data_IF_313321607105
#
_entry.id   IF_313321607105
#
_cell.length_a   1.000
_cell.length_b   1.000
_cell.length_c   1.000
_cell.angle_alpha   90.00
_cell.angle_beta   90.00
_cell.angle_gamma   90.00
#
_symmetry.space_group_name_H-M   'P 1'
#
loop_
_entity.id
_entity.type
_entity.pdbx_description
1 polymer ?
#
# COMPACT_ATOMS: atom_id res chain seq x y z
N UNK A 1 15.85 -9.65 17.39
CA UNK A 1 15.83 -11.11 16.30
C UNK A 1 15.87 -10.16 15.24
N UNK A 2 16.06 -10.89 13.76
CA UNK A 2 15.46 -10.57 12.48
C UNK A 2 15.04 -11.27 11.40
N UNK A 3 14.21 -11.10 10.16
CA UNK A 3 13.54 -11.49 9.56
C UNK A 3 14.45 -12.31 8.71
N UNK A 4 14.55 -13.85 8.30
CA UNK A 4 14.98 -14.27 7.63
C UNK A 4 15.34 -14.32 6.41
N UNK A 5 13.77 -13.53 6.10
CA UNK A 5 13.78 -13.28 4.55
C UNK A 5 13.04 -12.20 4.58
N UNK A 6 13.26 -10.87 3.91
CA UNK A 6 11.94 -9.93 3.52
C UNK A 6 12.09 -9.86 1.99
N UNK A 7 10.56 -10.05 1.64
CA UNK A 7 10.35 -10.02 0.39
C UNK A 7 9.56 -8.88 -0.23
N UNK A 8 9.37 -8.20 -1.51
CA UNK A 8 8.74 -7.02 -1.57
C UNK A 8 8.29 -8.01 -3.13
N UNK A 9 7.02 -7.29 -3.34
CA UNK A 9 5.97 -7.63 -4.71
C UNK A 9 6.31 -6.34 -5.57
N UNK A 10 6.68 -6.88 -7.09
CA UNK A 10 6.66 -5.52 -7.75
C UNK A 10 5.16 -6.09 -8.83
N UNK A 11 4.93 -5.37 -9.01
CA UNK A 11 4.36 -5.07 -10.65
C UNK A 11 4.62 -5.29 -12.30
N UNK A 12 5.89 -4.93 -12.30
CA UNK A 12 6.72 -5.13 -13.62
C UNK A 12 8.32 -5.52 -13.37
N UNK A 13 9.06 -5.82 -13.90
CA UNK A 13 10.48 -6.16 -14.31
C UNK A 13 11.19 -4.49 -13.88
N UNK A 14 10.60 -3.63 -14.88
CA UNK A 14 10.79 -2.10 -14.60
C UNK A 14 11.08 -1.63 -12.98
N UNK A 15 9.62 -2.09 -11.93
CA UNK A 15 9.28 -1.64 -11.06
C UNK A 15 10.44 -2.03 -10.07
N UNK A 16 10.64 -3.55 -10.54
CA UNK A 16 11.48 -4.28 -9.84
C UNK A 16 12.78 -3.77 -9.50
N UNK A 17 13.86 -3.35 -10.85
CA UNK A 17 14.72 -3.03 -10.53
C UNK A 17 14.65 -1.10 -9.87
N UNK A 18 13.74 -0.55 -9.82
CA UNK A 18 13.61 0.60 -9.30
C UNK A 18 13.72 0.31 -7.51
N UNK A 19 13.01 -0.77 -7.08
CA UNK A 19 12.60 -0.76 -5.98
C UNK A 19 14.50 -1.67 -5.22
N UNK A 20 14.97 -2.43 -6.00
CA UNK A 20 16.45 -2.17 -6.01
C UNK A 20 17.19 -1.39 -5.17
N UNK A 21 16.90 -0.36 -6.25
CA UNK A 21 17.89 0.89 -6.00
C UNK A 21 17.13 2.05 -4.63
N UNK A 22 16.09 1.51 -4.32
CA UNK A 22 15.07 2.32 -3.49
C UNK A 22 15.54 1.72 -2.11
N UNK A 23 15.51 0.30 -2.26
CA UNK A 23 16.08 -0.45 -0.98
C UNK A 23 17.65 -0.46 -0.48
N UNK A 24 18.53 -0.35 -1.20
CA UNK A 24 19.95 0.26 -1.19
C UNK A 24 20.29 1.38 -0.68
N UNK A 25 19.34 2.20 -0.54
CA UNK A 25 19.44 3.67 0.44
C UNK A 25 18.88 3.04 2.01
N UNK A 26 18.25 1.81 2.44
CA UNK A 26 17.81 1.60 3.81
C UNK A 26 18.72 0.45 4.16
N UNK A 27 19.16 0.73 5.56
CA UNK A 27 19.97 -0.25 6.14
C UNK A 27 19.21 -1.31 6.45
N UNK A 28 18.80 -1.85 5.47
CA UNK A 28 18.00 -3.19 5.31
C UNK A 28 18.46 -4.65 6.19
N UNK A 29 19.80 -4.80 6.29
CA UNK A 29 20.27 -5.32 7.07
C UNK A 29 20.33 -5.50 8.60
N UNK A 30 19.86 -4.34 8.88
CA UNK A 30 19.26 -4.20 10.90
C UNK A 30 17.65 -4.81 10.56
N UNK A 31 17.16 -4.97 9.69
CA UNK A 31 15.84 -6.01 9.89
C UNK A 31 15.79 -7.27 9.10
N UNK A 32 16.79 -7.69 8.37
CA UNK A 32 16.37 -9.11 7.43
C UNK A 32 18.23 -9.60 6.97
N UNK A 33 18.08 -10.83 7.27
CA UNK A 33 19.37 -11.30 6.80
C UNK A 33 19.31 -11.40 5.32
N UNK A 34 18.42 -11.65 4.38
CA UNK A 34 18.29 -11.57 3.08
C UNK A 34 17.18 -10.75 2.60
N UNK A 35 17.31 -9.95 1.41
CA UNK A 35 16.24 -9.63 0.89
C UNK A 35 15.77 -9.97 -0.72
N UNK A 36 14.50 -9.93 -0.98
CA UNK A 36 14.05 -10.32 -2.87
C UNK A 36 13.18 -9.49 -2.70
N UNK A 37 13.26 -8.87 -4.50
CA UNK A 37 11.78 -8.29 -5.06
C UNK A 37 11.20 -9.12 -6.42
N UNK A 38 9.90 -9.65 -5.89
CA UNK A 38 9.22 -10.45 -6.51
C UNK A 38 8.41 -10.02 -7.76
N UNK A 39 8.63 -10.31 -8.99
CA UNK A 39 7.23 -9.87 -10.18
C UNK A 39 6.27 -11.12 -10.18
N UNK A 40 5.33 -10.95 -10.62
CA UNK A 40 3.97 -11.82 -11.12
C UNK A 40 4.96 -12.76 -12.16
N UNK A 41 4.52 -14.06 -11.98
CA UNK A 41 5.10 -15.18 -12.61
C UNK A 41 4.47 -15.46 -13.90
N UNK A 42 3.63 -14.71 -13.95
CA UNK A 42 2.34 -14.64 -15.13
C UNK A 42 2.32 -13.85 -15.72
N UNK A 43 3.35 -13.30 -17.09
CA UNK A 43 3.37 -12.23 -17.60
C UNK A 43 2.48 -11.39 -18.39
N UNK A 44 2.14 -10.58 -17.79
CA UNK A 44 0.55 -9.76 -18.28
C UNK A 44 -0.35 -10.50 -17.84
N UNK A 45 -0.81 -11.21 -17.13
CA UNK A 45 -2.04 -11.98 -16.20
C UNK A 45 -1.83 -10.96 -14.81
N UNK A 46 -2.73 -10.28 -13.90
CA UNK A 46 -2.76 -9.19 -12.92
C UNK A 46 -3.31 -10.37 -11.91
N UNK A 47 -2.64 -11.07 -11.02
CA UNK A 47 -2.90 -12.32 -10.39
C UNK A 47 -3.06 -11.63 -8.94
N UNK A 48 -3.00 -10.34 -8.04
CA UNK A 48 -3.60 -9.82 -7.41
C UNK A 48 -2.58 -9.92 -5.98
N UNK A 49 -2.97 -9.70 -5.02
CA UNK A 49 -1.93 -9.83 -3.75
C UNK A 49 -2.25 -11.36 -3.30
N UNK A 50 -3.12 -11.92 -3.38
CA UNK A 50 -3.47 -13.52 -3.53
C UNK A 50 -2.51 -14.14 -4.09
N UNK A 51 -2.57 -14.12 -4.77
CA UNK A 51 -1.97 -14.71 -6.18
C UNK A 51 -0.28 -14.62 -6.22
N UNK A 52 0.35 -13.36 -5.83
CA UNK A 52 1.23 -13.01 -5.50
C UNK A 52 1.85 -14.10 -4.21
N UNK A 53 1.24 -13.96 -3.24
CA UNK A 53 1.26 -14.60 -2.24
C UNK A 53 1.81 -16.35 -1.94
N UNK A 54 0.87 -16.88 -3.15
CA UNK A 54 0.86 -18.41 -3.43
C UNK A 54 1.95 -18.15 -4.02
N UNK A 55 2.52 -17.46 -4.88
CA UNK A 55 3.63 -17.65 -5.80
C UNK A 55 5.04 -17.95 -5.01
N UNK A 56 4.94 -17.16 -4.20
CA UNK A 56 5.85 -16.51 -3.08
C UNK A 56 5.99 -18.07 -2.29
N UNK A 57 5.12 -18.33 -1.01
CA UNK A 57 5.24 -19.94 -0.99
C UNK A 57 5.83 -20.56 -1.38
N UNK A 58 5.02 -20.95 -2.90
CA UNK A 58 4.99 -22.29 -3.76
C UNK A 58 6.41 -22.29 -4.07
N UNK A 59 7.42 -20.90 -4.48
CA UNK A 59 8.67 -20.70 -4.56
C UNK A 59 9.62 -21.07 -3.57
N UNK A 60 8.94 -20.79 -2.06
CA UNK A 60 10.00 -21.33 -0.69
C UNK A 60 9.97 -22.43 -0.53
N UNK A 61 8.79 -22.98 -0.67
CA UNK A 61 8.74 -24.59 -0.42
C UNK A 61 9.50 -25.62 -0.97
N UNK A 62 9.13 -24.88 -2.52
CA UNK A 62 10.18 -25.67 -3.69
C UNK A 62 11.87 -25.84 -3.04
N UNK A 63 12.16 -24.48 -3.29
CA UNK A 63 13.39 -24.10 -2.92
C UNK A 63 14.37 -24.41 -1.51
N UNK A 64 13.29 -24.66 -0.60
CA UNK A 64 14.42 -24.79 0.99
C UNK A 64 13.62 -25.75 1.78
N UNK A 65 14.52 -26.01 2.21
CA UNK A 65 13.95 -27.34 3.23
C UNK A 65 12.71 -27.32 3.88
N UNK A 66 11.98 -27.95 4.38
CA UNK A 66 10.72 -27.43 5.44
C UNK A 66 11.30 -27.41 6.64
N UNK A 67 12.37 -28.30 7.20
CA UNK A 67 12.82 -27.95 8.41
C UNK A 67 13.56 -26.71 8.69
N UNK A 68 13.71 -25.75 7.85
CA UNK A 68 14.74 -24.29 7.33
C UNK A 68 13.18 -23.80 7.93
N UNK A 69 12.32 -24.29 6.70
CA UNK A 69 10.95 -23.13 7.08
C UNK A 69 10.39 -23.11 8.09
N UNK A 70 10.04 -24.14 8.99
CA UNK A 70 9.66 -24.22 10.09
C UNK A 70 10.17 -23.32 10.96
N UNK A 71 11.66 -22.80 11.09
CA UNK A 71 11.77 -21.96 11.73
C UNK A 71 12.29 -21.05 11.44
N UNK A 72 12.06 -20.46 10.41
CA UNK A 72 12.20 -19.13 9.37
C UNK A 72 10.84 -18.42 9.24
N UNK A 73 10.85 -17.21 9.94
CA UNK A 73 10.01 -15.88 10.14
C UNK A 73 10.44 -14.98 8.23
N UNK A 74 9.33 -15.09 7.65
CA UNK A 74 9.44 -14.16 6.37
C UNK A 74 8.55 -13.01 6.49
N UNK A 75 8.77 -11.61 6.07
CA UNK A 75 8.02 -10.75 5.78
C UNK A 75 7.70 -10.64 4.37
N UNK A 76 6.50 -10.67 3.90
CA UNK A 76 6.29 -10.18 2.72
C UNK A 76 4.86 -9.36 2.67
N UNK A 77 5.59 -7.95 1.90
CA UNK A 77 5.17 -6.70 1.31
C UNK A 77 4.84 -6.89 0.45
N UNK A 78 3.60 -6.46 0.34
CA UNK A 78 2.47 -6.13 -0.95
C UNK A 78 2.93 -4.57 -1.80
N UNK A 79 3.57 -4.77 -2.76
CA UNK A 79 4.02 -3.62 -3.48
C UNK A 79 3.98 -3.30 -5.18
N UNK A 80 3.23 -4.25 -5.70
CA UNK A 80 2.90 -3.97 -6.97
C UNK A 80 1.95 -3.37 -7.78
N UNK A 81 1.12 -2.55 -6.38
CA UNK A 81 0.24 -1.62 -7.17
C UNK A 81 0.82 -0.47 -8.12
N UNK A 82 0.01 0.43 -9.29
CA UNK A 82 0.11 1.67 -9.99
C UNK A 82 0.30 2.86 -9.14
N UNK A 83 -0.15 2.91 -7.62
CA UNK A 83 -0.44 3.69 -7.04
C UNK A 83 -0.86 5.40 -7.41
N UNK A 84 -2.12 4.87 -8.47
CA UNK A 84 -2.39 5.89 -9.24
C UNK A 84 -3.14 7.26 -8.70
N UNK A 85 -3.81 6.62 -7.14
CA UNK A 85 -4.30 7.60 -6.14
C UNK A 85 -2.48 8.75 -5.68
N UNK A 86 -1.60 8.48 -5.68
CA UNK A 86 -0.61 9.26 -5.36
C UNK A 86 0.58 9.01 -6.83
N UNK A 87 0.64 10.00 -7.75
CA UNK A 87 1.21 10.01 -9.06
C UNK A 87 2.38 9.98 -8.75
N UNK A 88 3.00 10.86 -7.84
CA UNK A 88 4.34 11.52 -7.15
C UNK A 88 4.75 9.47 -6.33
N UNK A 89 4.67 8.90 -6.01
CA UNK A 89 4.76 7.77 -5.75
C UNK A 89 4.86 6.85 -6.73
N UNK A 90 4.50 6.88 -8.21
CA UNK A 90 4.46 6.04 -9.15
C UNK A 90 5.41 5.38 -9.32
N UNK A 91 6.35 5.87 -9.93
CA UNK A 91 7.68 6.15 -10.30
C UNK A 91 8.32 4.86 -8.94
N UNK A 92 8.14 4.92 -7.98
CA UNK A 92 9.53 4.66 -6.91
C UNK A 92 8.47 3.73 -6.08
N UNK A 93 7.46 3.18 -5.94
CA UNK A 93 6.73 2.66 -4.92
C UNK A 93 6.22 3.40 -3.46
N UNK A 94 4.84 3.46 -3.24
CA UNK A 94 4.62 3.87 -2.08
C UNK A 94 5.47 3.44 -0.74
N UNK A 95 5.91 2.60 -0.78
CA UNK A 95 6.41 1.38 0.42
C UNK A 95 7.67 2.70 0.64
N UNK A 96 8.59 3.58 -0.53
CA UNK A 96 9.15 4.30 -0.24
C UNK A 96 8.72 5.96 -0.02
N UNK A 97 7.84 6.31 0.05
CA UNK A 97 6.72 7.71 0.36
C UNK A 97 7.56 7.95 1.30
N UNK A 98 8.21 9.13 1.76
CA UNK A 98 8.71 9.90 2.60
C UNK A 98 7.82 10.28 4.42
N UNK A 99 8.23 9.80 5.14
CA UNK A 99 7.69 10.89 6.46
C UNK A 99 8.18 11.67 6.81
N UNK A 100 7.67 12.42 7.78
CA UNK A 100 8.62 13.85 8.43
C UNK A 100 9.59 13.26 9.21
N UNK A 101 9.71 12.17 9.65
CA UNK A 101 10.70 11.98 9.97
C UNK A 101 12.03 11.72 9.28
N UNK A 102 12.49 12.17 8.16
CA UNK A 102 13.02 11.46 7.03
C UNK A 102 13.34 10.28 6.64
N UNK A 103 12.49 9.32 7.26
CA UNK A 103 12.04 7.61 6.95
C UNK A 103 11.55 7.57 5.76
N UNK A 104 10.94 6.31 5.47
CA UNK A 104 9.96 6.15 4.42
C UNK A 104 9.30 5.44 5.15
N UNK A 105 7.69 5.06 4.41
CA UNK A 105 6.90 3.71 5.01
C UNK A 105 7.93 2.99 4.96
N UNK A 106 7.93 2.16 4.46
CA UNK A 106 8.93 1.24 4.68
C UNK A 106 10.08 0.95 5.78
N UNK A 107 10.78 2.03 6.23
CA UNK A 107 11.88 1.83 7.05
C UNK A 107 11.37 2.22 8.45
N UNK A 108 10.13 2.56 8.23
CA UNK A 108 9.24 2.74 9.96
C UNK A 108 8.52 1.58 10.22
N UNK A 109 8.13 0.54 9.03
CA UNK A 109 7.22 -0.40 8.95
C UNK A 109 8.34 -1.42 9.61
N UNK A 110 9.44 -1.67 9.48
CA UNK A 110 10.63 -2.53 9.55
C UNK A 110 11.04 -2.42 10.77
N UNK A 111 11.10 -1.07 11.25
CA UNK A 111 11.31 -0.55 12.76
C UNK A 111 10.32 -1.09 13.68
N UNK A 112 9.09 -0.50 13.55
CA UNK A 112 8.08 -1.04 14.20
C UNK A 112 8.09 -2.98 14.62
N UNK A 113 8.14 -3.13 13.03
CA UNK A 113 7.76 -4.70 13.29
C UNK A 113 9.16 -5.60 14.02
N UNK A 114 10.62 -4.97 13.80
CA UNK A 114 11.40 -5.30 14.20
C UNK A 114 11.24 -5.19 15.90
N UNK A 115 10.98 -4.24 16.39
CA UNK A 115 10.92 -4.11 17.82
C UNK A 115 9.50 -4.65 18.73
N UNK A 116 8.16 -4.19 18.21
CA UNK A 116 6.91 -4.12 18.71
C UNK A 116 6.04 -5.99 18.14
N UNK A 117 7.17 -6.36 16.98
CA UNK A 117 5.83 -7.35 16.68
C UNK A 117 7.02 -9.09 16.15
N UNK A 118 8.29 -9.00 15.84
CA UNK A 118 8.81 -10.54 15.36
C UNK A 118 9.28 -11.04 16.90
N UNK A 119 9.25 -10.52 18.03
CA UNK A 119 9.50 -11.24 19.07
C UNK A 119 8.00 -11.94 19.75
N UNK A 120 6.88 -11.09 19.72
CA UNK A 120 5.55 -12.03 19.49
C UNK A 120 4.74 -12.53 18.74
N UNK A 121 5.19 -12.71 17.84
CA UNK A 121 5.10 -13.80 16.81
C UNK A 121 4.97 -15.09 17.23
N UNK A 122 4.50 -16.33 17.18
CA UNK A 122 4.76 -17.88 17.33
C UNK A 122 6.03 -18.49 17.15
N UNK A 123 6.72 -19.24 18.14
CA UNK A 123 8.11 -20.18 17.85
C UNK A 123 8.72 -20.58 16.77
N UNK A 124 7.17 -20.83 16.39
CA UNK A 124 7.13 -21.43 14.57
C UNK A 124 7.66 -20.46 13.80
N UNK A 125 7.65 -21.28 12.75
CA UNK A 125 7.95 -20.29 11.31
C UNK A 125 7.14 -20.13 10.91
N UNK A 126 7.00 -19.24 9.76
CA UNK A 126 5.60 -18.63 8.97
C UNK A 126 5.99 -17.38 8.02
N UNK A 127 5.23 -16.77 7.54
CA UNK A 127 5.14 -15.89 6.44
C UNK A 127 3.77 -14.87 7.04
N UNK A 128 4.42 -13.85 7.38
CA UNK A 128 3.71 -12.56 7.49
C UNK A 128 3.34 -11.42 6.63
N UNK A 129 2.07 -10.87 6.13
CA UNK A 129 1.36 -10.68 5.17
C UNK A 129 1.42 -9.09 5.46
N UNK A 130 1.50 -8.37 4.40
CA UNK A 130 1.11 -6.64 5.03
C UNK A 130 1.10 -5.98 3.65
N UNK A 131 0.42 -4.98 3.54
CA UNK A 131 0.41 -3.73 2.64
C UNK A 131 1.84 -3.11 2.54
N UNK A 132 1.82 -2.62 1.44
CA UNK A 132 3.04 -1.67 1.18
C UNK A 132 2.65 0.14 1.98
N UNK A 133 1.13 0.38 1.62
CA UNK A 133 1.12 1.44 2.13
C UNK A 133 0.30 2.00 3.46
N UNK A 134 0.09 0.84 4.19
CA UNK A 134 -0.12 1.15 6.07
C UNK A 134 1.02 1.69 6.94
N UNK A 135 0.61 2.11 7.86
CA UNK A 135 1.77 1.55 8.72
C UNK A 135 0.79 1.07 10.49
N UNK A 136 1.40 -0.11 10.54
CA UNK A 136 0.45 -0.74 12.24
C UNK A 136 1.10 -0.24 13.07
N UNK A 137 0.61 0.19 14.50
CA UNK A 137 1.48 0.30 15.56
C UNK A 137 1.16 -1.12 16.26
N UNK A 138 2.11 -2.04 16.22
CA UNK A 138 2.20 -3.25 17.04
C UNK A 138 2.89 -3.15 18.36
N UNK A 139 2.85 -1.98 19.22
CA UNK A 139 2.80 -1.92 20.53
C UNK A 139 2.36 -2.53 21.43
N UNK A 140 1.02 -2.67 21.41
CA UNK A 140 0.12 -3.85 21.90
C UNK A 140 -0.23 -4.87 21.22
N UNK A 141 0.31 -5.38 20.50
CA UNK A 141 0.11 -6.45 20.18
C UNK A 141 0.61 -7.59 21.03
N UNK A 142 -0.06 -8.17 21.01
CA UNK A 142 -0.23 -9.46 22.60
C UNK A 142 0.73 -10.89 22.01
N UNK A 143 1.40 -11.26 22.91
CA UNK A 143 2.17 -12.80 22.52
C UNK A 143 1.32 -13.54 22.18
N UNK A 144 1.65 -14.51 21.04
CA UNK A 144 0.91 -15.40 20.44
C UNK A 144 0.79 -16.72 20.84
N UNK A 145 0.28 -17.12 20.88
CA UNK A 145 0.38 -19.28 21.21
C UNK A 145 0.75 -19.60 20.33
N UNK A 146 1.42 -21.01 20.68
CA UNK A 146 1.89 -21.64 19.84
C UNK A 146 1.29 -22.66 19.15
N UNK A 147 0.16 -22.89 19.80
CA UNK A 147 -0.52 -24.02 18.40
C UNK A 147 -1.78 -22.78 17.57
N UNK A 148 -1.57 -22.26 16.40
CA UNK A 148 -1.76 -21.29 15.71
C UNK A 148 -1.47 -21.51 14.48
N UNK A 149 -2.14 -21.38 13.46
CA UNK A 149 -1.90 -21.50 12.36
C UNK A 149 -2.44 -20.44 11.44
N UNK A 150 -2.84 -19.37 11.56
CA UNK A 150 -2.96 -17.74 11.09
C UNK A 150 -3.34 -16.89 12.03
N UNK A 151 -2.93 -15.83 12.66
CA UNK A 151 -2.95 -14.66 13.29
C UNK A 151 -3.48 -14.00 12.20
N UNK A 152 -4.47 -13.09 12.72
CA UNK A 152 -4.48 -11.90 11.99
C UNK A 152 -4.84 -10.48 13.04
N UNK A 153 -3.97 -10.01 12.76
CA UNK A 153 -3.95 -8.45 12.97
C UNK A 153 -5.20 -7.51 13.28
N UNK A 154 -6.09 -7.07 14.08
CA UNK A 154 -7.31 -6.79 14.12
C UNK A 154 -6.95 -5.17 14.59
N UNK A 155 -7.87 -4.09 14.21
CA UNK A 155 -8.00 -2.66 14.62
C UNK A 155 -9.36 -3.04 15.55
N UNK A 156 -9.26 -1.57 16.38
CA UNK A 156 -10.73 -1.20 16.70
C UNK A 156 -11.08 -0.15 15.47
N UNK A 157 -12.10 0.14 15.66
CA UNK A 157 -12.49 0.93 14.43
C UNK A 157 -14.03 1.46 14.23
N UNK A 158 -14.19 2.72 13.22
CA UNK A 158 -15.68 3.01 13.56
C UNK A 158 -16.16 2.00 12.62
N UNK A 159 -17.60 2.22 12.42
CA UNK A 159 -18.53 1.68 11.61
C UNK A 159 -18.63 2.07 10.07
N UNK A 160 -18.08 3.33 9.64
CA UNK A 160 -18.21 4.15 8.30
C UNK A 160 -16.55 3.15 7.88
N UNK A 161 -15.20 3.12 8.99
CA UNK A 161 -14.21 2.51 8.68
C UNK A 161 -14.12 0.72 8.02
N UNK A 162 -15.52 0.36 8.94
CA UNK A 162 -15.76 -1.25 8.65
C UNK A 162 -16.25 -1.58 7.03
N UNK A 163 -17.08 -0.29 6.62
CA UNK A 163 -17.97 -0.66 5.31
C UNK A 163 -16.68 -0.68 4.25
N UNK A 164 -15.47 -0.28 4.28
CA UNK A 164 -14.26 -0.09 3.56
C UNK A 164 -13.26 -1.54 3.55
N UNK A 165 -13.41 -2.47 4.89
CA UNK A 165 -12.42 -3.64 5.26
C UNK A 165 -13.45 -4.57 5.50
N UNK A 166 -12.59 -5.53 5.71
CA UNK A 166 -12.79 -6.56 6.61
C UNK A 166 -13.02 -6.62 7.66
N UNK A 167 -14.32 -7.47 7.94
CA UNK A 167 -15.05 -7.18 9.48
C UNK A 167 -15.22 -8.24 10.28
N UNK A 168 -14.52 -8.39 11.34
CA UNK A 168 -14.35 -9.83 12.18
C UNK A 168 -15.52 -10.24 13.02
N UNK A 169 -16.42 -11.00 12.76
CA UNK A 169 -18.18 -11.10 13.69
C UNK A 169 -16.98 -12.21 14.75
N UNK A 170 -16.90 -11.64 15.69
CA UNK A 170 -16.75 -12.87 17.22
C UNK A 170 -17.92 -13.56 17.91
N UNK A 171 -17.56 -14.40 17.96
CA UNK A 171 -18.73 -15.61 19.12
C UNK A 171 -18.85 -15.07 20.42
N UNK A 172 -19.64 -14.05 20.93
CA UNK A 172 -20.05 -13.93 22.39
C UNK A 172 -19.60 -14.53 23.53
N UNK A 173 -19.45 -15.67 23.36
CA UNK A 173 -19.57 -17.15 24.02
C UNK A 173 -18.15 -17.72 24.37
N UNK A 174 -17.75 -17.96 23.04
CA UNK A 174 -16.59 -18.84 22.81
C UNK A 174 -15.03 -17.36 22.61
N UNK A 175 -15.38 -16.01 22.19
CA UNK A 175 -14.23 -15.36 21.85
C UNK A 175 -13.63 -15.75 20.47
N UNK A 176 -14.42 -17.21 19.97
CA UNK A 176 -13.28 -17.64 18.75
C UNK A 176 -14.20 -16.96 17.61
N UNK A 177 -13.24 -16.75 16.33
CA UNK A 177 -13.72 -16.07 15.10
C UNK A 177 -15.25 -17.36 14.60
N UNK A 178 -16.18 -16.06 14.17
CA UNK A 178 -16.96 -16.80 13.68
C UNK A 178 -16.95 -16.93 12.13
N UNK A 179 -17.00 -15.64 11.51
CA UNK A 179 -16.98 -15.55 10.21
C UNK A 179 -16.11 -13.87 10.10
N UNK A 180 -15.52 -13.90 8.51
CA UNK A 180 -15.53 -12.65 8.66
C UNK A 180 -16.04 -11.88 7.32
N UNK A 181 -16.83 -10.37 6.97
CA UNK A 181 -17.24 -9.90 6.20
C UNK A 181 -16.65 -8.81 5.46
N UNK A 182 -16.63 -8.73 3.98
CA UNK A 182 -15.88 -8.36 3.21
C UNK A 182 -16.44 -6.82 3.25
N UNK A 183 -16.25 -5.56 3.13
CA UNK A 183 -16.67 -4.27 2.97
C UNK A 183 -18.42 -4.63 3.32
N UNK A 184 -19.22 -5.12 4.05
CA UNK A 184 -20.01 -4.69 4.51
C UNK A 184 -20.51 -3.66 4.70
N UNK A 185 -22.33 -3.36 4.65
CA UNK A 185 -22.67 -2.42 4.99
C UNK A 185 -22.95 -2.48 6.89
N UNK A 186 -23.38 -1.36 7.03
CA UNK A 186 -23.72 -1.28 9.31
C UNK A 186 -24.71 -1.70 9.31
N UNK A 187 -26.17 -2.36 8.12
CA UNK A 187 -27.17 -3.46 8.44
C UNK A 187 -26.57 -4.49 8.50
N UNK A 188 -25.76 -4.95 7.70
CA UNK A 188 -24.77 -6.33 7.82
C UNK A 188 -24.06 -6.56 8.86
N UNK A 189 -23.61 -5.32 9.06
CA UNK A 189 -22.43 -5.92 10.69
C UNK A 189 -23.40 -6.02 11.74
N UNK A 190 -24.47 -5.47 11.48
CA UNK A 190 -25.55 -5.06 12.88
C UNK A 190 -26.47 -6.52 12.85
N UNK A 191 -26.41 -7.23 12.08
CA UNK A 191 -27.20 -8.21 11.32
C UNK A 191 -26.39 -9.64 11.83
N UNK A 192 -25.49 -9.43 11.70
CA UNK A 192 -24.32 -10.45 11.68
C UNK A 192 -23.93 -10.19 13.21
N UNK A 193 -24.10 -9.48 14.06
CA UNK A 193 -23.63 -9.22 15.23
C UNK A 193 -21.86 -9.03 15.64
N UNK A 194 -21.72 -8.05 14.40
CA UNK A 194 -20.33 -7.65 14.36
C UNK A 194 -20.08 -6.60 15.16
N UNK A 195 -20.41 -5.64 15.22
CA UNK A 195 -21.14 -4.42 16.26
C UNK A 195 -20.59 -4.65 18.04
N UNK A 196 -19.83 -4.56 17.99
CA UNK A 196 -19.66 -4.38 19.72
C UNK A 196 -20.26 -3.11 20.68
N UNK A 197 -20.23 -3.41 21.97
CA UNK A 197 -20.79 -2.83 23.03
C UNK A 197 -20.59 -1.27 22.88
N UNK A 198 -19.42 -0.95 22.68
CA UNK A 198 -19.25 0.70 22.26
C UNK A 198 -19.50 0.95 20.66
N UNK A 199 -19.95 0.27 20.18
CA UNK A 199 -20.66 0.83 18.45
C UNK A 199 -19.78 0.95 17.68
N UNK A 200 -18.30 0.07 17.85
CA UNK A 200 -17.06 -0.28 17.05
C UNK A 200 -16.85 -1.20 16.59
N UNK A 201 -16.08 -1.83 15.34
CA UNK A 201 -15.68 -3.07 14.46
C UNK A 201 -14.54 -3.46 14.71
N UNK A 202 -14.57 -4.68 14.43
CA UNK A 202 -13.13 -5.45 14.39
C UNK A 202 -12.81 -5.08 12.86
N UNK A 203 -11.64 -4.67 12.63
CA UNK A 203 -11.52 -4.68 10.98
C UNK A 203 -9.83 -5.50 10.97
N UNK A 204 -9.95 -6.25 9.57
CA UNK A 204 -9.00 -6.62 9.31
C UNK A 204 -7.43 -5.32 8.73
N UNK A 205 -6.22 -5.78 9.53
CA UNK A 205 -4.78 -5.13 8.74
C UNK A 205 -4.05 -5.92 7.76
N UNK A 206 -3.25 -6.81 8.83
CA UNK A 206 -2.02 -7.82 8.33
C UNK A 206 -2.19 -9.39 8.63
N UNK A 207 -1.48 -9.97 8.29
CA UNK A 207 -1.80 -11.55 9.27
C UNK A 207 -0.47 -12.16 9.14
N UNK A 208 -0.33 -13.60 10.01
CA UNK A 208 0.95 -14.33 9.72
C UNK A 208 0.37 -15.63 9.49
N UNK A 209 1.13 -16.37 8.43
CA UNK A 209 0.43 -17.66 8.42
C UNK A 209 1.76 -18.72 8.58
N UNK A 210 1.38 -19.59 9.25
CA UNK A 210 2.60 -20.76 9.46
C UNK A 210 2.90 -21.54 8.39
N UNK A 211 4.02 -21.97 8.24
CA UNK A 211 4.56 -22.65 7.16
C UNK A 211 4.04 -24.06 7.42
N UNK A 212 3.66 -24.57 8.68
CA UNK A 212 2.98 -25.79 9.18
C UNK A 212 1.07 -25.33 7.79
N UNK A 213 0.91 -24.55 8.14
CA UNK A 213 -0.60 -24.16 7.53
C UNK A 213 -0.54 -23.94 5.62
N UNK A 214 1.03 -23.20 5.89
CA UNK A 214 1.01 -22.82 3.91
C UNK A 214 1.38 -24.45 3.27
N UNK A 215 1.78 -25.36 3.93
CA UNK A 215 1.73 -26.52 3.09
C UNK A 215 0.93 -27.74 2.77
N UNK A 216 -0.80 -26.81 3.20
CA UNK A 216 -1.80 -27.47 2.91
C UNK A 216 -2.34 -26.67 1.39
N UNK A 217 -1.43 -25.57 0.81
CA UNK A 217 -1.53 -25.42 -0.53
C UNK A 217 -1.31 -26.12 -1.16
N UNK A 218 -0.01 -26.71 -1.10
CA UNK A 218 0.62 -27.51 -1.77
C UNK A 218 0.01 -29.26 -2.36
N UNK A 219 -1.57 -29.27 -1.44
CA UNK A 219 -1.95 -30.53 -1.60
C UNK A 219 -3.46 -30.43 -1.90
N UNK A 220 -3.20 -29.33 -2.93
CA UNK A 220 -3.93 -29.00 -3.66
C UNK A 220 -3.51 -29.15 -5.29
N UNK A 221 -3.46 -29.85 -6.04
CA UNK A 221 -3.19 -29.85 -7.36
C UNK A 221 -3.33 -28.50 -8.49
N UNK A 222 -4.74 -27.72 -8.04
CA UNK A 222 -4.89 -26.39 -8.39
C UNK A 222 -3.80 -25.04 -8.31
N UNK A 223 -3.13 -25.32 -6.59
CA UNK A 223 -2.75 -24.76 -6.57
C UNK A 223 -1.21 -24.79 -6.34
N UNK A 224 -0.53 -26.15 -7.58
CA UNK A 224 0.93 -26.45 -7.96
C UNK A 224 1.09 -25.78 -8.77
N UNK A 225 0.29 -25.12 -10.15
CA UNK A 225 0.44 -24.57 -10.19
C UNK A 225 0.46 -23.06 -10.89
N UNK A 226 1.41 -21.50 -11.34
CA UNK A 226 1.19 -20.58 -11.63
C UNK A 226 -0.25 -20.26 -11.61
N UNK A 227 -0.81 -19.33 -10.29
CA UNK A 227 -2.05 -18.44 -10.62
C UNK A 227 -2.06 -17.69 -12.11
N UNK A 228 -3.76 -17.48 -12.74
CA UNK A 228 -3.88 -17.10 -13.51
C UNK A 228 -5.21 -16.13 -13.83
N UNK A 229 -5.36 -16.52 -12.01
CA UNK A 229 -6.75 -15.02 -12.15
C UNK A 229 -6.33 -14.22 -10.91
N UNK A 230 -7.01 -12.88 -10.51
CA UNK A 230 -6.83 -11.95 -9.87
C UNK A 230 -7.40 -12.33 -8.73
N UNK A 231 -6.47 -12.99 -7.35
CA UNK A 231 -6.79 -13.46 -6.00
C UNK A 231 -6.29 -12.06 -4.77
N UNK A 232 -7.20 -11.93 -4.13
CA UNK A 232 -7.09 -11.40 -2.94
C UNK A 232 -6.63 -12.12 -1.81
N UNK A 233 -5.63 -11.23 -0.90
CA UNK A 233 -5.21 -11.74 0.65
C UNK A 233 -7.01 -11.83 1.20
N UNK A 234 -7.14 -10.24 1.55
CA UNK A 234 -8.42 -9.94 2.39
C UNK A 234 -9.95 -10.78 2.29
N UNK A 235 -9.87 -10.81 0.51
CA UNK A 235 -11.54 -11.12 -0.21
C UNK A 235 -11.32 -12.86 -0.22
N UNK A 236 -9.96 -13.08 -0.29
CA UNK A 236 -10.31 -15.00 -1.10
C UNK A 236 -9.47 -15.13 0.37
N UNK A 237 -8.99 -15.27 1.48
CA UNK A 237 -8.17 -16.00 2.28
C UNK A 237 -9.05 -15.68 3.22
N UNK A 238 -9.39 -14.68 4.07
CA UNK A 238 -9.95 -14.26 5.46
C UNK A 238 -11.53 -14.53 5.13
N UNK A 239 -12.13 -14.54 4.23
CA UNK A 239 -13.59 -14.64 4.30
C UNK A 239 -13.96 -16.14 4.30
N UNK A 240 -13.33 -17.58 4.06
CA UNK A 240 -13.32 -18.55 4.83
C UNK A 240 -13.08 -19.10 5.75
N UNK A 241 -12.34 -17.94 6.66
CA UNK A 241 -11.82 -18.37 7.90
C UNK A 241 -12.86 -18.49 9.09
N UNK A 242 -13.03 -18.59 9.84
CA UNK A 242 -13.67 -18.90 11.12
C UNK A 242 -14.71 -20.43 11.10
N UNK A 243 -15.73 -20.57 12.07
CA UNK A 243 -16.42 -21.80 12.21
C UNK A 243 -17.97 -21.51 11.55
N UNK A 244 -17.93 -20.42 11.32
CA UNK A 244 -19.64 -20.66 10.18
C UNK A 244 -19.32 -19.27 8.85
N UNK A 245 -18.18 -19.54 7.78
CA UNK A 245 -17.74 -18.62 7.19
C UNK A 245 -19.13 -18.04 6.46
N UNK A 246 -19.09 -17.17 5.74
CA UNK A 246 -19.62 -16.70 4.26
C UNK A 246 -19.22 -17.45 2.85
N UNK A 247 -19.72 -18.28 2.24
CA UNK A 247 -19.41 -18.39 1.07
C UNK A 247 -19.66 -17.96 -0.56
N UNK A 248 -20.63 -17.00 -0.24
CA UNK A 248 -21.59 -16.76 -0.95
C UNK A 248 -20.99 -15.71 -2.54
N UNK A 249 -19.79 -15.41 -2.32
CA UNK A 249 -18.79 -14.40 -3.13
C UNK A 249 -18.49 -15.88 -3.97
N UNK A 250 -18.36 -16.92 -3.81
CA UNK A 250 -17.60 -18.30 -4.70
C UNK A 250 -18.39 -18.16 -5.85
N UNK A 251 -19.83 -18.14 -6.05
CA UNK A 251 -20.71 -18.29 -6.42
C UNK A 251 -20.65 -16.89 -7.78
N UNK A 252 -20.61 -15.30 -7.29
CA UNK A 252 -20.65 -14.78 -7.60
C UNK A 252 -19.12 -14.09 -8.66
N UNK A 253 -18.20 -15.38 -8.52
CA UNK A 253 -17.19 -15.17 -9.35
C UNK A 253 -17.49 -14.86 -10.84
N UNK A 254 -16.46 -13.90 -11.69
CA UNK A 254 -16.53 -13.68 -12.92
C UNK A 254 -16.11 -14.68 -13.71
N UNK A 255 -15.39 -15.61 -13.32
CA UNK A 255 -15.50 -16.90 -14.28
C UNK A 255 -14.93 -18.18 -13.18
N UNK A 256 -15.33 -19.35 -14.22
CA UNK A 256 -15.47 -20.50 -13.38
C UNK A 256 -13.87 -21.22 -13.01
N UNK A 257 -12.92 -20.37 -13.99
CA UNK A 257 -11.41 -20.61 -12.91
C UNK A 257 -11.29 -20.08 -12.07
N UNK A 258 -11.45 -18.69 -11.43
CA UNK A 258 -12.09 -18.02 -10.62
C UNK A 258 -12.47 -18.76 -9.64
N UNK A 259 -13.41 -19.52 -9.48
CA UNK A 259 -14.87 -19.93 -8.94
C UNK A 259 -14.07 -21.39 -8.35
N UNK A 260 -13.10 -22.03 -9.31
CA UNK A 260 -12.64 -22.98 -8.84
C UNK A 260 -11.13 -22.71 -8.17
N UNK A 261 -10.36 -21.86 -8.19
CA UNK A 261 -9.81 -21.52 -7.16
C UNK A 261 -10.25 -20.79 -5.87
N UNK A 262 -11.30 -19.96 -5.99
CA UNK A 262 -12.10 -19.59 -4.41
C UNK A 262 -12.10 -20.43 -3.73
N UNK A 263 -13.00 -21.92 -4.29
CA UNK A 263 -13.19 -22.63 -3.82
C UNK A 263 -12.41 -23.72 -3.07
N UNK A 264 -11.27 -24.29 -3.74
CA UNK A 264 -10.05 -24.50 -3.58
C UNK A 264 -9.39 -23.75 -2.20
N UNK A 265 -9.34 -22.73 -2.24
CA UNK A 265 -9.20 -21.56 -0.97
C UNK A 265 -10.13 -21.85 0.16
N UNK A 266 -11.35 -22.14 0.04
CA UNK A 266 -12.29 -21.95 1.04
C UNK A 266 -12.26 -23.47 1.49
N UNK A 267 -12.14 -24.51 0.97
CA UNK A 267 -11.45 -25.28 1.28
C UNK A 267 -10.53 -26.02 2.18
N UNK A 268 -9.36 -24.91 2.37
CA UNK A 268 -7.95 -24.86 2.79
C UNK A 268 -8.30 -23.83 4.08
N UNK A 269 -8.69 -22.99 4.21
CA UNK A 269 -9.19 -21.81 4.42
C UNK A 269 -9.67 -21.90 5.89
N UNK A 270 -11.02 -22.47 5.72
CA UNK A 270 -11.83 -23.46 6.59
C UNK A 270 -11.27 -24.26 7.62
N UNK A 271 -9.95 -24.95 7.34
CA UNK A 271 -9.51 -25.39 8.56
C UNK A 271 -8.51 -24.79 9.20
N UNK A 272 -8.42 -23.36 9.11
CA UNK A 272 -7.37 -22.72 9.98
C UNK A 272 -7.50 -22.72 11.08
N UNK A 273 -7.01 -22.97 12.35
CA UNK A 273 -6.69 -22.60 13.77
C UNK A 273 -6.43 -21.09 13.85
N UNK A 274 -7.40 -19.91 13.87
CA UNK A 274 -7.28 -18.98 13.46
C UNK A 274 -7.48 -17.93 14.99
N UNK A 275 -6.21 -17.19 15.04
CA UNK A 275 -6.33 -16.34 16.75
C UNK A 275 -6.28 -14.82 15.73
N UNK A 276 -7.08 -14.09 16.34
CA UNK A 276 -7.64 -12.37 16.27
C UNK A 276 -6.65 -11.68 17.08
N UNK A 277 -5.24 -11.06 16.89
CA UNK A 277 -4.58 -10.41 18.04
C UNK A 277 -5.29 -8.93 17.50
N UNK A 278 -5.91 -8.05 18.51
CA UNK A 278 -6.60 -7.07 18.47
C UNK A 278 -5.49 -5.92 19.00
N UNK A 279 -5.15 -5.28 18.26
CA UNK A 279 -4.22 -3.88 18.48
C UNK A 279 -4.66 -2.68 18.81
N UNK A 280 -6.28 -2.51 19.32
CA UNK A 280 -6.63 -1.37 19.67
C UNK A 280 -6.80 -0.39 18.67
N UNK A 281 -7.53 0.90 19.20
CA UNK A 281 -7.93 2.16 18.46
C UNK A 281 -6.47 2.73 18.54
N UNK A 282 -6.57 3.61 17.25
CA UNK A 282 -5.51 4.84 16.83
C UNK A 282 -4.19 3.91 16.71
N UNK A 283 -4.34 2.74 16.11
CA UNK A 283 -3.14 1.70 15.49
C UNK A 283 -3.03 1.21 14.31
N UNK A 284 -3.47 1.86 13.12
CA UNK A 284 -3.23 1.52 11.58
C UNK A 284 -3.51 3.10 11.01
N UNK A 285 -2.49 3.16 9.87
CA UNK A 285 -2.40 4.18 9.25
C UNK A 285 -2.15 3.94 8.07
N UNK A 286 -3.31 4.70 7.20
CA UNK A 286 -2.79 3.98 5.04
C UNK A 286 -2.81 5.10 5.11
N UNK A 287 -1.57 5.43 3.94
CA UNK A 287 -0.81 6.22 3.14
C UNK A 287 -1.42 6.37 1.56
N UNK A 288 -2.82 5.91 1.68
CA UNK A 288 -3.34 5.01 0.08
C UNK A 288 -3.59 6.73 -0.68
N UNK A 289 -3.89 7.73 -0.14
CA UNK A 289 -4.46 8.96 -0.88
C UNK A 289 -3.58 10.19 -0.28
N UNK A 290 -3.70 11.17 -0.99
CA UNK A 290 -2.78 12.63 -0.68
C UNK A 290 -3.84 13.29 0.72
N UNK A 291 -5.52 12.80 0.49
CA UNK A 291 -5.89 13.11 2.15
C UNK A 291 -5.60 12.80 3.27
N UNK A 292 -5.50 11.30 2.99
CA UNK A 292 -5.10 10.60 3.97
C UNK A 292 -3.72 11.04 4.67
N UNK A 293 -2.94 11.11 3.76
CA UNK A 293 -1.20 11.04 3.62
C UNK A 293 -1.05 12.77 4.78
N UNK A 294 -1.85 13.67 3.92
CA UNK A 294 -1.80 15.45 4.71
C UNK A 294 -2.44 14.97 5.90
N UNK A 295 -3.53 14.22 6.18
CA UNK A 295 -4.55 14.53 7.73
C UNK A 295 -3.43 13.73 8.54
N UNK A 296 -2.82 12.72 8.12
CA UNK A 296 -1.84 12.40 9.27
C UNK A 296 -0.12 13.20 9.25
N UNK A 297 -0.59 13.97 8.79
CA UNK A 297 1.17 15.18 9.02
C UNK A 297 0.49 16.47 9.51
N UNK A 298 -1.04 16.82 10.65
CA UNK A 298 -1.67 17.53 11.04
C UNK A 298 -1.49 17.43 12.51
N UNK A 299 -0.36 18.63 12.92
CA UNK A 299 -0.48 19.06 14.74
C UNK A 299 -0.63 18.03 15.93
N UNK A 300 -1.92 17.87 15.71
CA UNK A 300 -3.15 17.07 16.71
C UNK A 300 -3.77 15.88 15.29
N UNK A 301 -2.71 15.13 14.56
CA UNK A 301 -3.18 14.39 13.63
C UNK A 301 -3.02 12.57 14.92
N UNK A 302 -4.28 11.76 14.49
CA UNK A 302 -4.02 10.19 15.16
C UNK A 302 -2.22 9.73 15.23
N UNK A 303 -1.92 9.72 13.98
CA UNK A 303 -0.82 9.30 13.75
C UNK A 303 0.61 10.10 14.47
N UNK A 304 0.60 11.33 14.46
CA UNK A 304 1.77 11.94 15.55
C UNK A 304 1.21 11.87 16.79
N UNK A 305 0.56 11.55 16.97
CA UNK A 305 -0.07 11.22 18.72
C UNK A 305 0.47 9.79 19.07
N UNK A 306 0.21 9.07 18.22
CA UNK A 306 0.46 7.39 18.28
C UNK A 306 2.08 7.43 18.23
N UNK A 307 2.75 8.07 16.81
CA UNK A 307 3.96 8.36 16.99
C UNK A 307 4.71 9.85 17.39
N UNK A 308 4.88 10.34 18.53
CA UNK A 308 5.33 11.31 18.48
C UNK A 308 6.66 11.49 18.45
N UNK A 309 7.87 10.67 18.08
CA UNK A 309 8.69 10.42 18.01
C UNK A 309 9.09 10.87 16.33
N UNK A 310 8.09 10.61 15.40
CA UNK A 310 8.00 10.32 13.89
C UNK A 310 7.90 11.61 13.28
N UNK A 311 7.63 13.08 13.90
CA UNK A 311 7.76 14.37 13.20
C UNK A 311 8.80 14.81 13.56
N UNK A 312 9.23 15.47 12.63
CA UNK A 312 10.43 16.62 12.57
C UNK A 312 10.05 17.49 11.75
N UNK A 313 9.77 17.66 10.80
CA UNK A 313 9.28 18.33 9.57
C UNK A 313 8.30 17.83 8.70
N UNK A 314 7.60 19.04 7.88
CA UNK A 314 6.96 19.01 6.72
C UNK A 314 7.74 19.42 5.88
N UNK A 315 9.08 19.91 5.52
CA UNK A 315 10.16 20.07 4.95
C UNK A 315 10.92 19.04 5.40
N UNK A 316 11.28 18.19 3.93
CA UNK A 316 11.96 17.00 4.22
C UNK A 316 12.99 16.89 3.07
N UNK A 317 14.53 16.74 3.24
CA UNK A 317 15.50 17.14 2.61
C UNK A 317 15.14 17.85 1.11
N UNK A 318 15.27 19.27 1.88
CA UNK A 318 14.48 20.15 1.15
C UNK A 318 15.64 21.61 1.59
N UNK A 319 15.88 22.71 0.61
CA UNK A 319 16.20 23.62 1.55
C UNK A 319 15.13 24.94 0.54
N UNK A 320 15.64 26.20 1.11
CA UNK A 320 15.16 27.47 0.21
C UNK A 320 13.90 27.55 0.53
N UNK A 321 12.95 26.75 1.20
CA UNK A 321 11.54 26.99 1.22
C UNK A 321 11.25 28.15 2.46
N UNK A 322 10.63 29.11 2.07
CA UNK A 322 10.31 30.51 2.66
C UNK A 322 8.83 30.56 3.00
N UNK A 323 7.71 29.89 2.72
CA UNK A 323 6.44 29.58 3.68
C UNK A 323 6.43 28.12 3.21
N UNK A 324 5.97 27.63 4.43
CA UNK A 324 4.84 25.91 4.19
C UNK A 324 3.74 26.03 5.32
N UNK A 325 2.64 25.75 4.52
CA UNK A 325 1.62 25.92 5.46
C UNK A 325 1.26 24.59 6.09
N UNK A 326 0.96 24.44 7.77
CA UNK A 326 0.96 22.90 7.93
C UNK A 326 -0.06 22.06 7.29
N UNK A 327 -0.74 22.01 6.84
CA UNK A 327 -1.60 21.01 5.61
C UNK A 327 -0.58 20.98 4.43
N UNK A 328 0.55 21.17 4.64
CA UNK A 328 1.22 21.11 3.46
C UNK A 328 2.64 20.15 3.54
N UNK A 329 3.19 19.65 2.74
CA UNK A 329 4.77 18.42 2.35
C UNK A 329 5.31 19.12 1.71
N UNK A 330 6.88 19.18 1.42
CA UNK A 330 7.57 19.53 0.87
C UNK A 330 8.74 18.68 0.71
N UNK A 331 8.99 17.99 0.07
CA UNK A 331 10.21 16.82 -0.16
C UNK A 331 11.03 16.74 -1.58
N UNK A 332 12.70 16.62 -1.01
CA UNK A 332 13.41 16.60 -2.10
C UNK A 332 13.36 18.02 -3.35
N UNK A 333 13.00 18.97 -2.48
CA UNK A 333 13.08 20.27 -3.31
C UNK A 333 13.99 21.45 -2.90
N UNK A 334 14.54 22.06 -3.91
CA UNK A 334 15.45 22.98 -3.89
C UNK A 334 15.27 24.27 -4.33
N UNK A 335 15.62 25.61 -3.72
CA UNK A 335 15.05 26.83 -3.98
C UNK A 335 14.18 27.57 -3.36
N UNK A 336 13.89 29.11 -4.06
CA UNK A 336 12.77 30.05 -3.09
C UNK A 336 11.33 29.70 -4.04
N UNK A 337 10.82 29.10 -2.38
CA UNK A 337 9.71 28.02 -2.33
C UNK A 337 8.65 28.73 -1.34
N UNK A 338 7.73 29.25 -2.23
CA UNK A 338 6.06 29.53 -1.35
C UNK A 338 5.35 28.36 -1.68
N UNK A 339 4.88 27.80 -0.62
CA UNK A 339 3.77 26.55 -0.68
C UNK A 339 2.42 26.82 -0.39
N UNK A 340 1.95 26.73 -1.58
CA UNK A 340 0.11 26.83 -0.93
C UNK A 340 -0.19 25.81 -0.24
N UNK A 341 -1.76 25.98 0.53
CA UNK A 341 -2.01 25.33 1.55
C UNK A 341 -2.85 23.93 0.71
N UNK A 342 -2.78 22.89 1.95
CA UNK A 342 -3.00 21.33 0.95
C UNK A 342 -2.69 21.10 -0.06
N UNK A 343 -1.00 21.19 -0.09
CA UNK A 343 -0.25 21.11 -1.24
C UNK A 343 0.58 20.06 -0.72
N UNK A 344 0.98 19.04 -1.49
CA UNK A 344 2.35 18.22 -1.70
C UNK A 344 3.71 18.23 -2.81
N UNK A 345 4.79 18.55 -2.32
CA UNK A 345 5.42 19.47 -3.31
C UNK A 345 6.93 18.26 -3.69
N UNK A 346 7.28 17.51 -4.93
CA UNK A 346 8.50 16.50 -4.57
C UNK A 346 9.38 17.11 -5.76
N UNK A 347 10.58 16.78 -5.32
CA UNK A 347 11.59 16.90 -6.34
C UNK A 347 11.84 18.31 -6.89
N UNK A 348 11.26 19.37 -6.66
CA UNK A 348 11.58 20.20 -7.25
C UNK A 348 12.23 21.14 -7.30
N UNK A 349 13.04 21.70 -8.51
CA UNK A 349 14.16 23.13 -8.61
C UNK A 349 13.62 24.15 -8.75
N UNK A 350 13.54 25.33 -8.31
CA UNK A 350 13.31 26.53 -8.36
C UNK A 350 14.30 27.57 -9.33
N UNK A 351 16.00 26.98 -9.22
CA UNK A 351 17.00 27.49 -9.77
C UNK A 351 17.19 28.64 -8.97
N UNK A 352 17.22 30.18 -10.01
CA UNK A 352 17.15 31.43 -8.82
C UNK A 352 15.85 31.75 -9.15
N UNK A 353 15.40 31.48 -9.35
CA UNK A 353 13.60 31.90 -9.20
C UNK A 353 12.85 31.87 -8.02
N UNK A 354 12.27 32.70 -8.04
CA UNK A 354 10.93 32.53 -6.33
C UNK A 354 9.44 32.22 -7.25
N UNK A 355 9.43 30.90 -6.56
CA UNK A 355 8.29 30.17 -7.50
C UNK A 355 7.50 29.84 -6.54
N UNK A 356 5.84 30.21 -6.61
CA UNK A 356 4.86 30.21 -6.03
C UNK A 356 4.03 28.78 -6.60
N UNK A 357 3.72 27.64 -5.14
CA UNK A 357 3.24 26.53 -5.71
C UNK A 357 1.79 26.99 -5.31
N UNK A 358 0.66 26.35 -6.05
CA UNK A 358 -0.65 26.57 -6.13
C UNK A 358 -1.29 25.72 -4.65
N UNK A 359 -2.45 26.71 -3.81
CA UNK A 359 -3.10 25.27 -3.06
C UNK A 359 -3.84 24.38 -3.58
N UNK A 360 -4.30 23.52 -2.99
CA UNK A 360 -4.66 22.49 -3.05
C UNK A 360 -4.23 21.18 -4.45
N UNK A 361 -2.55 21.61 -4.82
CA UNK A 361 -2.17 20.23 -5.64
C UNK A 361 -1.07 19.99 -5.16
N UNK A 362 -0.87 19.04 -5.94
CA UNK A 362 0.32 18.37 -5.90
C UNK A 362 1.21 18.24 -7.12
N UNK A 363 2.48 18.73 -6.70
CA UNK A 363 3.34 19.18 -7.34
C UNK A 363 4.89 18.47 -7.67
N UNK A 364 5.16 17.84 -8.62
CA UNK A 364 6.21 16.90 -8.64
C UNK A 364 6.96 16.58 -10.09
N UNK A 365 8.44 16.84 -9.80
CA UNK A 365 9.39 16.72 -10.81
C UNK A 365 9.41 15.37 -10.85
N UNK A 366 9.97 14.52 -11.95
CA UNK A 366 10.19 13.37 -12.30
C UNK A 366 11.67 13.54 -13.24
N UNK A 367 12.68 13.08 -13.07
CA UNK A 367 13.70 12.70 -13.87
C UNK A 367 13.59 10.77 -14.88
N UNK A 368 13.78 11.64 -15.97
CA UNK A 368 13.84 10.31 -16.86
C UNK A 368 15.00 9.78 -17.43
N UNK A 369 14.86 8.55 -17.84
CA UNK A 369 16.42 7.93 -18.54
C UNK A 369 17.33 8.96 -19.41
N UNK A 370 16.50 9.84 -20.05
CA UNK A 370 17.11 10.64 -20.93
C UNK A 370 17.48 11.82 -20.87
N UNK A 371 18.09 11.82 -18.94
CA UNK A 371 18.60 12.91 -18.29
C UNK A 371 17.61 14.15 -18.83
N UNK A 372 15.89 14.23 -19.20
CA UNK A 372 15.63 15.07 -19.19
C UNK A 372 14.55 15.19 -18.20
N UNK A 373 13.34 16.03 -17.49
CA UNK A 373 12.58 16.37 -16.53
C UNK A 373 11.68 16.56 -16.98
N UNK A 374 10.50 15.89 -16.18
CA UNK A 374 9.09 16.32 -16.65
C UNK A 374 8.27 16.73 -14.89
N UNK A 375 7.77 17.94 -14.85
CA UNK A 375 7.30 18.18 -14.07
C UNK A 375 5.49 18.08 -14.42
N UNK A 376 4.99 17.48 -13.01
CA UNK A 376 3.01 17.24 -12.81
C UNK A 376 2.36 18.08 -12.10
N UNK A 377 1.72 18.49 -12.63
CA UNK A 377 0.85 19.37 -11.65
C UNK A 377 -0.52 18.97 -11.71
N UNK A 378 -1.43 17.85 -10.78
CA UNK A 378 -2.43 17.77 -10.58
C UNK A 378 -3.00 18.49 -9.46
N UNK A 379 -4.59 18.66 -9.19
CA UNK A 379 -5.32 19.07 -7.88
C UNK A 379 -5.57 17.52 -6.88
N UNK A 380 -5.41 17.75 -5.87
CA UNK A 380 -5.16 16.47 -4.71
C UNK A 380 -6.82 16.10 -4.83
N UNK A 381 -8.04 16.81 -5.06
CA UNK A 381 -9.34 16.32 -5.45
C UNK A 381 -9.60 15.67 -6.76
N UNK A 382 -8.47 15.81 -7.93
CA UNK A 382 -9.01 15.72 -9.09
C UNK A 382 -9.20 13.63 -9.30
N UNK A 383 -10.17 13.43 -9.99
CA UNK A 383 -10.01 11.98 -10.63
C UNK A 383 -9.58 11.79 -11.61
N UNK A 384 -8.18 11.89 -11.95
CA UNK A 384 -7.26 11.35 -12.75
C UNK A 384 -7.14 10.16 -13.93
N UNK A 385 -8.17 9.51 -13.43
CA UNK A 385 -8.31 7.74 -14.04
C UNK A 385 -9.90 8.61 -14.93
N UNK A 386 -10.68 9.03 -15.02
CA UNK A 386 -11.83 9.47 -15.01
C UNK A 386 -11.48 10.08 -16.32
N UNK A 387 -11.85 9.06 -17.38
CA UNK A 387 -12.01 9.46 -19.11
C UNK A 387 -13.63 10.49 -19.29
N UNK A 388 -12.55 11.31 -20.45
CA UNK A 388 -13.54 12.16 -20.21
C UNK A 388 -13.52 12.69 -21.72
N UNK A 389 -14.71 13.03 -22.31
CA UNK A 389 -14.74 13.36 -23.93
C UNK A 389 -13.59 14.26 -24.09
N UNK A 390 -13.55 15.21 -23.39
CA UNK A 390 -12.52 16.23 -23.55
C UNK A 390 -11.78 16.30 -22.43
N UNK A 391 -10.60 16.52 -22.58
CA UNK A 391 -9.77 16.02 -20.79
C UNK A 391 -9.13 17.95 -20.48
N UNK A 392 -9.95 18.32 -19.89
CA UNK A 392 -9.52 19.52 -18.88
C UNK A 392 -8.20 19.78 -17.99
N UNK A 393 -7.32 20.63 -17.75
CA UNK A 393 -6.01 20.62 -16.74
C UNK A 393 -6.17 21.93 -16.11
N UNK A 394 -6.38 21.71 -15.35
CA UNK A 394 -6.98 23.14 -13.96
C UNK A 394 -8.24 23.76 -14.77
N UNK A 395 -9.22 23.09 -15.49
CA UNK A 395 -10.31 23.83 -16.06
C UNK A 395 -10.21 24.44 -17.28
N UNK A 396 -8.87 24.45 -17.83
CA UNK A 396 -8.32 24.56 -19.45
C UNK A 396 -8.66 23.34 -19.95
N UNK A 397 -9.87 23.72 -21.05
CA UNK A 397 -9.85 22.61 -22.50
C UNK A 397 -8.39 22.42 -23.19
N UNK A 398 -8.50 21.14 -23.27
CA UNK A 398 -7.11 20.96 -23.95
C UNK A 398 -7.76 19.97 -25.45
N UNK A 399 -6.64 19.26 -26.52
CA UNK A 399 -7.28 19.06 -27.33
C UNK A 399 -7.46 17.54 -27.86
N UNK A 400 -6.83 17.13 -26.15
CA UNK A 400 -7.12 15.70 -26.11
C UNK A 400 -8.68 15.00 -25.79
N UNK A 401 -9.25 14.31 -26.46
CA UNK A 401 -10.07 13.63 -26.39
C UNK A 401 -10.10 12.08 -26.16
N UNK A 402 -11.43 11.26 -25.38
CA UNK A 402 -11.41 10.25 -25.34
C UNK A 402 -10.59 9.45 -24.14
N UNK A 403 -9.81 10.61 -23.02
CA UNK A 403 -8.94 9.91 -22.36
C UNK A 403 -9.09 10.40 -21.00
N UNK A 404 -8.24 10.01 -19.89
CA UNK A 404 -7.84 10.38 -18.43
C UNK A 404 -6.82 11.11 -18.25
N UNK A 405 -6.57 12.19 -17.50
CA UNK A 405 -5.55 12.81 -17.22
C UNK A 405 -4.19 11.64 -17.27
N UNK A 406 -4.52 10.63 -16.46
CA UNK A 406 -3.48 9.79 -16.03
C UNK A 406 -3.19 9.21 -17.65
N UNK A 407 -3.94 9.34 -18.66
CA UNK A 407 -3.03 8.37 -20.01
C UNK A 407 -2.94 9.58 -21.27
N UNK A 408 -3.30 10.82 -20.89
CA UNK A 408 -3.49 12.16 -21.83
C UNK A 408 -1.93 12.85 -21.66
N UNK A 409 -1.28 13.00 -22.72
CA UNK A 409 0.42 13.90 -23.04
C UNK A 409 -0.01 14.78 -22.79
N UNK A 410 0.03 15.20 -21.60
CA UNK A 410 -0.38 16.61 -20.55
C UNK A 410 1.15 17.46 -20.39
N UNK A 411 1.85 16.31 -20.16
CA UNK A 411 3.27 17.21 -19.40
C UNK A 411 4.61 16.85 -20.56
N UNK A 412 4.98 17.95 -20.38
CA UNK A 412 6.43 18.02 -20.88
C UNK A 412 7.73 17.56 -21.10
N UNK A 413 8.33 17.20 -21.49
CA UNK A 413 9.90 17.22 -21.29
C UNK A 413 10.87 17.79 -21.61
N UNK A 414 11.85 18.31 -20.77
CA UNK A 414 12.70 19.23 -20.73
C UNK A 414 14.34 19.28 -20.39
N UNK A 415 15.13 20.12 -20.32
CA UNK A 415 16.38 19.49 -20.41
C UNK A 415 16.89 20.21 -18.63
N UNK A 416 16.17 20.72 -17.81
CA UNK A 416 16.15 21.09 -16.66
C UNK A 416 14.86 20.89 -16.09
N UNK A 417 15.35 20.64 -14.55
CA UNK A 417 14.10 20.93 -13.88
C UNK A 417 13.40 22.11 -13.04
N UNK A 418 14.39 22.88 -13.81
CA UNK A 418 13.70 24.48 -13.40
C UNK A 418 12.79 24.93 -14.75
N UNK A 419 13.55 24.17 -15.59
CA UNK A 419 12.65 24.87 -17.04
C UNK A 419 11.53 24.08 -17.05
N UNK A 420 11.58 22.52 -16.53
CA UNK A 420 9.99 21.70 -16.83
C UNK A 420 9.49 22.55 -15.24
N UNK A 421 9.28 23.11 -14.62
CA UNK A 421 8.42 23.55 -13.59
C UNK A 421 7.73 24.57 -13.92
N UNK A 422 8.40 25.57 -14.57
CA UNK A 422 8.22 27.40 -14.89
C UNK A 422 6.83 26.35 -16.32
N UNK A 423 7.53 26.08 -16.71
CA UNK A 423 6.67 25.58 -17.91
C UNK A 423 5.53 25.07 -17.83
N UNK A 424 5.61 23.87 -16.99
CA UNK A 424 4.16 23.44 -15.81
C UNK A 424 3.38 24.42 -15.20
N UNK A 425 3.71 25.12 -14.59
CA UNK A 425 3.33 26.42 -13.67
C UNK A 425 2.45 27.47 -14.95
N UNK A 426 2.94 27.74 -15.41
CA UNK A 426 2.58 28.33 -17.11
C UNK A 426 1.47 27.81 -17.96
N UNK A 427 1.66 26.51 -17.91
CA UNK A 427 0.95 25.93 -18.69
C UNK A 427 -0.46 25.62 -18.06
N UNK A 428 0.00 25.54 -16.71
CA UNK A 428 -1.56 25.05 -15.27
C UNK A 428 -2.37 26.34 -15.27
N UNK A 429 -1.68 27.76 -15.40
CA UNK A 429 -2.76 28.95 -15.13
C UNK A 429 -3.00 29.58 -16.88
N UNK A 430 -2.35 29.30 -17.73
CA UNK A 430 -2.89 29.86 -18.98
C UNK A 430 -3.66 28.77 -19.72
N UNK A 431 -3.66 27.68 -19.48
CA UNK A 431 -3.77 26.51 -20.58
C UNK A 431 -2.72 26.25 -21.57
N UNK A 432 -2.48 24.68 -21.77
CA UNK A 432 -1.47 24.48 -22.94
C UNK A 432 -1.37 24.96 -23.72
N UNK A 433 -0.84 25.86 -24.55
CA UNK A 433 -0.31 26.12 -25.88
C UNK A 433 0.72 26.06 -27.00
N UNK A 434 1.19 24.25 -26.43
CA UNK A 434 2.33 23.62 -27.10
C UNK A 434 1.44 22.65 -28.10
N UNK A 435 1.65 22.46 -29.50
CA UNK A 435 1.33 21.32 -30.02
C UNK A 435 2.00 20.17 -29.14
N UNK A 436 0.39 19.23 -28.88
CA UNK A 436 0.94 18.07 -28.22
C UNK A 436 1.57 16.87 -29.18
N UNK A 437 2.66 16.90 -29.04
CA UNK A 437 3.09 15.73 -29.74
C UNK A 437 3.61 14.21 -28.92
N UNK A 438 2.81 12.97 -29.72
CA UNK A 438 3.71 12.16 -28.80
C UNK A 438 3.14 11.43 -27.66
N UNK A 439 2.49 10.18 -27.56
CA UNK A 439 2.52 9.24 -26.80
C UNK A 439 3.84 9.14 -25.49
N UNK A 440 3.71 9.93 -24.49
CA UNK A 440 4.29 9.94 -22.98
C UNK A 440 3.70 8.36 -22.10
N UNK A 441 4.35 7.11 -22.59
CA UNK A 441 3.92 6.37 -21.30
C UNK A 441 5.04 6.03 -20.68
N UNK A 442 4.79 6.82 -19.20
CA UNK A 442 5.68 6.80 -18.24
C UNK A 442 5.39 5.01 -17.51
N UNK A 443 6.46 4.12 -17.48
CA UNK A 443 6.88 2.77 -16.41
C UNK A 443 8.28 3.13 -16.18
#
# INVERSE_FOLDING_TARGET
MLWQKFILTAGSDSQNRVFYEQLSRIPTQNYSESIEVVTDESPGIRIGSGGATFNIIRKLLETETYEKLEKSKVLLLHSGGLSQRMPHLSAYGKAFGTLPNCKSILETKLEIYKNDLLEKLPSTGGIMITASDVIENMENAEKVKSNVDIIVFAHKSSLEVGTQHGVFVMDKKTRKLKRVLQKPTIEEMRKDGAIMEDEMVLTDSCYFMTWKFCKKFMENPLLRSPITEELCCYGDFMRPMGFDPKLDYIEASGSEQLKSYRKALADIFSTANVEISVLGENSFFHFGTYQEYIEHLLPNSIYRNSFPGAFKSNIVFSNGISKLPEQSFVEFSTGSLEVGKNSIVSGIDAGNSEIIIPSNTVVFTLALKTKTFVTIIIKIDEDIKKVCDRVKWNGHDTEISDKSIWDAPLFGTFETREKSLKTALFEWENGIKRKVRGKLRYY
#
